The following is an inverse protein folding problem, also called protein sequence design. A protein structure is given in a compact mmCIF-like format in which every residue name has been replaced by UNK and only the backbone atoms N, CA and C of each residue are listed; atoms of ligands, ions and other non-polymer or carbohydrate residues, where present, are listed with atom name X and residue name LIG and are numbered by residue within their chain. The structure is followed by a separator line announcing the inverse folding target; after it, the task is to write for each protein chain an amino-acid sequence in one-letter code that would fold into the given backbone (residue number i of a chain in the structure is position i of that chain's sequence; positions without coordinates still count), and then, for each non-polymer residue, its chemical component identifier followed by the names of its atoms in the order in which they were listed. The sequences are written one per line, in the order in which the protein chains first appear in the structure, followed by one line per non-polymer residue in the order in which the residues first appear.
data_IF_932834667922
#
_entry.id   IF_932834667922
#
_cell.length_a   1.000
_cell.length_b   1.000
_cell.length_c   1.000
_cell.angle_alpha   90.00
_cell.angle_beta   90.00
_cell.angle_gamma   90.00
#
_symmetry.space_group_name_H-M   'P 1'
#
loop_
_entity.id
_entity.type
_entity.pdbx_description
1 polymer ?
#
# COMPACT_ATOMS: atom_id res chain seq x y z
N UNK A 1 10.15 18.00 8.68
CA UNK A 1 9.59 17.30 7.36
C UNK A 1 9.36 16.00 7.07
N UNK A 2 8.75 15.52 6.38
CA UNK A 2 8.22 14.41 6.62
C UNK A 2 8.29 12.86 6.54
N UNK A 3 8.01 12.63 7.57
CA UNK A 3 8.62 10.93 7.82
C UNK A 3 7.91 10.13 8.69
N UNK A 4 6.82 9.41 8.37
CA UNK A 4 6.01 8.64 8.59
C UNK A 4 6.09 7.37 7.37
N UNK A 5 6.81 7.40 6.50
CA UNK A 5 8.18 6.82 6.15
C UNK A 5 8.83 7.42 4.58
N UNK A 6 10.02 7.56 4.62
CA UNK A 6 11.13 6.86 3.92
C UNK A 6 11.91 6.70 5.13
N UNK A 7 12.38 5.35 4.97
CA UNK A 7 13.61 4.64 5.43
C UNK A 7 15.10 5.46 5.49
N UNK A 8 15.28 6.44 6.01
CA UNK A 8 16.29 7.52 6.54
C UNK A 8 17.68 7.38 6.64
N UNK A 9 18.42 6.94 5.65
CA UNK A 9 19.82 5.50 5.78
C UNK A 9 20.56 6.46 6.99
N UNK A 10 20.80 7.66 7.25
CA UNK A 10 21.04 8.44 8.44
C UNK A 10 20.72 8.61 9.67
N UNK A 11 19.30 7.84 9.75
CA UNK A 11 18.56 8.03 11.15
C UNK A 11 18.16 6.18 11.75
N UNK A 12 18.66 5.58 10.43
CA UNK A 12 18.13 4.05 10.74
C UNK A 12 19.08 2.69 10.57
N UNK A 13 19.27 2.30 11.25
CA UNK A 13 20.32 1.08 11.39
C UNK A 13 20.05 0.19 10.16
N UNK A 14 20.37 0.14 9.33
CA UNK A 14 19.69 -0.92 8.16
C UNK A 14 20.44 -2.12 8.43
N UNK A 15 20.33 -3.26 8.63
CA UNK A 15 21.37 -4.76 9.30
C UNK A 15 20.98 -5.75 7.83
N UNK A 16 21.78 -5.70 7.02
CA UNK A 16 21.95 -6.84 6.08
C UNK A 16 22.26 -8.18 6.86
N UNK A 17 21.65 -9.22 6.18
CA UNK A 17 21.93 -10.72 6.74
C UNK A 17 21.40 -11.11 8.27
N UNK A 18 19.84 -10.06 8.73
CA UNK A 18 19.37 -10.15 9.59
C UNK A 18 19.25 -11.66 10.20
N UNK A 19 19.31 -12.11 11.71
CA UNK A 19 19.14 -13.51 12.25
C UNK A 19 18.42 -13.34 13.45
N UNK A 20 17.31 -14.39 13.26
CA UNK A 20 16.35 -14.47 14.20
C UNK A 20 16.40 -15.62 15.05
N UNK A 21 15.85 -15.95 16.29
CA UNK A 21 15.59 -17.22 17.10
C UNK A 21 14.58 -18.02 16.03
N UNK A 22 14.79 -18.85 16.02
CA UNK A 22 13.71 -20.39 15.54
C UNK A 22 13.23 -21.51 16.65
N UNK A 23 11.79 -21.22 16.50
CA UNK A 23 11.23 -22.32 17.57
C UNK A 23 11.61 -23.55 17.26
N UNK A 24 12.20 -24.51 18.69
CA UNK A 24 12.72 -25.73 18.46
C UNK A 24 14.01 -26.21 18.26
N UNK A 25 14.77 -24.79 18.08
CA UNK A 25 16.16 -24.89 17.86
C UNK A 25 17.58 -24.07 18.54
N UNK A 26 18.08 -24.01 18.88
CA UNK A 26 18.97 -23.77 19.52
C UNK A 26 19.96 -22.94 18.51
N UNK A 27 20.01 -21.19 18.49
CA UNK A 27 21.14 -20.03 17.85
C UNK A 27 19.83 -19.58 17.02
N UNK A 28 20.50 -18.74 16.09
CA UNK A 28 19.73 -17.91 15.17
C UNK A 28 20.23 -17.99 13.61
N UNK A 29 18.73 -17.76 12.89
CA UNK A 29 19.07 -18.30 11.87
C UNK A 29 18.97 -17.02 10.69
N UNK A 30 19.09 -17.15 9.31
CA UNK A 30 19.06 -16.43 8.20
C UNK A 30 17.66 -15.93 7.95
N UNK A 31 16.68 -14.74 8.51
CA UNK A 31 15.45 -14.58 8.43
C UNK A 31 14.80 -14.12 6.72
N UNK A 32 14.23 -14.42 5.58
CA UNK A 32 14.02 -14.66 4.72
C UNK A 32 13.13 -13.50 4.98
N UNK A 33 12.16 -12.81 5.38
CA UNK A 33 11.14 -11.71 5.50
C UNK A 33 11.52 -10.86 6.04
N UNK A 34 11.03 -9.38 6.01
CA UNK A 34 11.23 -8.49 6.31
C UNK A 34 9.58 -8.22 6.80
N UNK A 35 9.81 -7.12 8.31
CA UNK A 35 8.11 -7.14 8.79
C UNK A 35 8.27 -5.36 8.64
N UNK A 36 7.21 -4.91 8.28
CA UNK A 36 7.06 -3.78 9.18
C UNK A 36 5.52 -3.11 9.63
N UNK A 37 5.51 -2.82 10.77
CA UNK A 37 4.52 -2.46 12.09
C UNK A 37 4.19 -1.18 11.61
N UNK A 38 3.45 -0.22 11.42
CA UNK A 38 3.14 0.96 11.49
C UNK A 38 1.28 0.83 11.93
N UNK A 39 1.25 1.76 13.14
CA UNK A 39 -0.03 1.94 13.83
C UNK A 39 0.05 3.08 14.92
N UNK A 40 -1.22 2.97 15.00
CA UNK A 40 -1.25 4.16 16.32
C UNK A 40 -2.10 3.46 17.80
N UNK A 41 -1.01 3.90 18.68
CA UNK A 41 -1.14 3.78 20.32
C UNK A 41 -2.82 3.88 21.00
N UNK A 42 -3.35 3.11 21.28
CA UNK A 42 -5.08 3.40 21.65
C UNK A 42 -4.82 4.58 22.70
N UNK A 43 -3.76 4.23 24.00
CA UNK A 43 -3.85 5.50 24.51
C UNK A 43 -2.90 6.68 24.89
N UNK A 44 -1.83 6.23 24.20
CA UNK A 44 -1.18 7.64 23.85
C UNK A 44 -1.42 8.44 22.26
N UNK A 45 -1.68 8.05 21.73
CA UNK A 45 -1.93 8.06 20.62
C UNK A 45 -1.01 8.57 19.84
N UNK A 46 0.09 7.92 20.23
CA UNK A 46 1.23 8.06 19.57
C UNK A 46 1.58 7.13 17.98
N UNK A 47 2.38 7.32 16.58
CA UNK A 47 2.56 6.50 15.93
C UNK A 47 3.91 5.98 16.31
N UNK A 48 3.58 4.76 15.89
CA UNK A 48 5.12 3.42 15.95
C UNK A 48 5.12 3.06 14.77
N UNK A 49 5.96 3.03 14.15
CA UNK A 49 6.79 2.32 12.81
C UNK A 49 8.32 1.60 13.81
N UNK A 50 7.61 0.35 13.27
CA UNK A 50 8.66 -0.53 13.72
C UNK A 50 9.07 -1.39 12.38
N UNK A 51 10.47 -1.76 12.55
CA UNK A 51 10.70 -2.70 11.36
C UNK A 51 11.71 -3.91 11.67
N UNK A 52 11.30 -5.05 11.91
CA UNK A 52 12.29 -6.49 12.44
C UNK A 52 12.16 -7.41 11.06
N UNK A 53 12.52 -8.23 11.23
CA UNK A 53 12.77 -9.31 10.14
C UNK A 53 11.84 -10.92 10.88
N UNK A 54 11.86 -11.88 10.32
CA UNK A 54 11.20 -13.26 10.22
C UNK A 54 11.49 -13.96 9.60
N UNK A 55 11.47 -15.86 9.93
CA UNK A 55 11.83 -16.78 9.19
C UNK A 55 10.78 -17.12 8.25
N UNK A 56 9.58 -16.90 8.14
CA UNK A 56 8.08 -17.21 7.83
C UNK A 56 6.97 -15.64 7.48
N UNK A 57 6.53 -15.58 6.64
CA UNK A 57 5.51 -14.50 5.82
C UNK A 57 4.63 -14.83 6.86
N UNK A 58 4.15 -13.43 7.73
CA UNK A 58 3.40 -12.99 8.63
C UNK A 58 2.40 -12.66 7.92
N UNK A 59 2.09 -12.88 6.73
CA UNK A 59 1.02 -12.04 5.61
C UNK A 59 0.74 -10.79 6.03
N UNK A 60 0.18 -9.94 4.52
CA UNK A 60 -0.45 -8.07 4.99
C UNK A 60 -1.78 -8.81 5.72
N UNK A 61 -1.36 -7.83 7.11
CA UNK A 61 -2.76 -8.02 7.73
C UNK A 61 -3.12 -5.95 8.48
N UNK A 62 -4.40 -5.71 8.60
CA UNK A 62 -4.38 -4.33 9.01
C UNK A 62 -5.82 -4.67 9.72
N UNK A 63 -5.41 -4.01 10.99
CA UNK A 63 -6.75 -3.64 12.20
C UNK A 63 -5.83 -3.37 13.48
N UNK A 64 -6.80 -4.06 14.70
CA UNK A 64 -6.14 -4.08 15.72
C UNK A 64 -5.82 -5.24 16.38
N UNK A 65 -4.52 -4.86 16.80
CA UNK A 65 -3.57 -5.87 17.49
C UNK A 65 -3.10 -5.49 18.72
N UNK A 66 -2.16 -6.40 19.41
CA UNK A 66 -1.66 -5.94 20.37
C UNK A 66 0.00 -5.80 20.35
N UNK A 67 0.53 -5.41 20.60
CA UNK A 67 2.53 -5.18 20.62
C UNK A 67 2.85 -4.84 21.86
N UNK A 68 3.62 -5.82 22.61
CA UNK A 68 3.74 -6.30 23.73
C UNK A 68 2.81 -5.66 25.01
N UNK A 69 2.93 -4.07 25.27
CA UNK A 69 1.87 -3.95 26.33
C UNK A 69 0.84 -2.85 25.64
N UNK A 70 1.17 -2.52 24.72
CA UNK A 70 0.50 -1.49 24.18
C UNK A 70 -0.87 -2.00 23.06
N UNK A 71 -1.87 -1.58 23.11
CA UNK A 71 -2.78 -1.71 21.55
C UNK A 71 -2.57 -0.78 20.90
N UNK A 72 -2.49 -1.36 19.93
CA UNK A 72 -2.43 -0.41 18.56
C UNK A 72 -3.60 -0.57 17.46
N UNK A 73 -4.28 -0.01 16.65
CA UNK A 73 -4.72 0.06 15.57
C UNK A 73 -3.47 0.91 13.92
N UNK A 74 -3.48 -0.12 13.56
CA UNK A 74 -2.66 -0.08 12.24
C UNK A 74 -2.29 -1.73 10.99
N UNK A 75 -1.04 -1.67 10.20
CA UNK A 75 -1.03 -2.78 9.71
C UNK A 75 0.39 -3.41 9.66
N UNK A 76 0.25 -4.83 9.81
CA UNK A 76 1.53 -5.58 9.78
C UNK A 76 1.71 -5.82 8.20
N UNK A 77 2.79 -5.46 7.66
CA UNK A 77 3.48 -5.82 6.45
C UNK A 77 4.58 -6.52 6.03
N UNK A 78 4.50 -7.64 5.63
CA UNK A 78 5.65 -8.17 4.78
C UNK A 78 6.06 -8.29 3.35
N UNK A 79 7.24 -8.31 3.26
CA UNK A 79 8.20 -7.94 2.21
C UNK A 79 9.62 -9.06 2.22
N UNK A 80 10.26 -9.05 1.17
CA UNK A 80 11.75 -9.04 0.95
C UNK A 80 12.82 -8.28 0.43
N UNK A 81 12.05 -6.98 0.17
CA UNK A 81 12.80 -6.37 -0.50
C UNK A 81 12.41 -4.73 0.45
N UNK A 82 13.27 -3.52 0.34
CA UNK A 82 13.00 -2.22 0.58
C UNK A 82 12.32 -2.02 1.84
N UNK A 83 12.45 -2.91 3.15
CA UNK A 83 12.00 -2.49 4.37
C UNK A 83 10.53 -2.29 4.32
N UNK A 84 9.74 -3.06 3.26
CA UNK A 84 8.42 -2.66 3.38
C UNK A 84 8.17 -1.01 3.17
N UNK A 85 8.76 -0.75 2.57
CA UNK A 85 8.33 0.93 1.99
C UNK A 85 7.10 0.69 0.91
N UNK A 86 5.86 0.66 1.17
CA UNK A 86 5.21 0.67 -0.39
C UNK A 86 5.61 1.87 -0.80
N UNK A 87 5.99 1.88 -2.03
CA UNK A 87 5.96 2.66 -3.13
C UNK A 87 4.79 2.60 -3.30
N UNK A 88 4.03 4.21 -3.57
CA UNK A 88 2.94 4.48 -3.39
C UNK A 88 2.62 4.09 -5.04
N UNK A 89 1.88 3.17 -5.50
CA UNK A 89 1.31 2.51 -6.56
C UNK A 89 0.36 3.45 -6.31
N UNK A 90 0.08 5.02 -7.18
CA UNK A 90 -1.03 5.52 -7.60
C UNK A 90 -2.18 4.09 -8.16
N UNK A 91 -2.98 4.23 -7.78
CA UNK A 91 -4.15 3.20 -8.11
C UNK A 91 -4.61 4.32 -9.12
N UNK A 92 -3.81 4.64 -10.48
CA UNK A 92 -4.78 5.32 -11.64
C UNK A 92 -5.50 4.75 -11.74
N UNK A 93 -7.01 4.96 -11.22
CA UNK A 93 -7.74 4.41 -11.75
C UNK A 93 -8.29 4.83 -13.27
N UNK A 94 -8.17 4.18 -14.52
CA UNK A 94 -8.30 4.95 -15.80
C UNK A 94 -9.59 5.19 -15.64
N UNK A 95 -9.91 6.72 -15.78
CA UNK A 95 -11.22 7.26 -15.71
C UNK A 95 -11.52 6.91 -16.86
N UNK A 96 -12.49 6.22 -16.72
CA UNK A 96 -13.43 5.52 -18.13
C UNK A 96 -14.46 6.95 -18.65
N UNK A 97 -14.42 7.90 -18.41
CA UNK A 97 -15.34 9.01 -18.17
C UNK A 97 -15.09 9.73 -19.44
N UNK A 98 -14.36 9.37 -20.77
CA UNK A 98 -14.37 10.15 -21.54
C UNK A 98 -14.88 9.62 -22.73
N UNK A 99 -15.05 8.47 -23.16
CA UNK A 99 -15.47 7.74 -24.39
C UNK A 99 -17.23 7.72 -24.18
N UNK A 100 -18.08 7.88 -23.40
CA UNK A 100 -19.65 8.13 -23.56
C UNK A 100 -19.55 9.24 -23.69
N UNK A 101 -19.05 10.86 -23.79
CA UNK A 101 -19.67 11.73 -24.13
C UNK A 101 -19.13 11.97 -25.41
N UNK A 102 -18.38 11.52 -26.40
CA UNK A 102 -17.89 11.18 -27.88
C UNK A 102 -18.88 10.30 -28.41
N UNK A 103 -19.80 9.42 -28.08
CA UNK A 103 -20.68 8.81 -28.80
C UNK A 103 -22.46 9.62 -28.70
N UNK A 104 -22.75 10.40 -27.73
CA UNK A 104 -23.67 11.11 -27.93
C UNK A 104 -23.85 12.42 -28.44
N UNK A 105 -22.57 12.75 -29.17
CA UNK A 105 -22.22 13.96 -29.58
C UNK A 105 -22.47 13.89 -31.24
N UNK A 106 -21.88 12.26 -31.48
CA UNK A 106 -21.82 11.63 -32.84
C UNK A 106 -23.12 11.36 -33.22
N UNK A 107 -24.06 10.52 -32.05
CA UNK A 107 -25.38 10.21 -32.06
C UNK A 107 -26.53 11.56 -32.55
N UNK A 108 -25.94 12.63 -31.50
CA UNK A 108 -26.81 13.72 -32.10
C UNK A 108 -26.52 14.25 -33.40
N UNK A 109 -25.66 14.34 -33.76
CA UNK A 109 -25.22 14.66 -35.18
C UNK A 109 -26.01 14.03 -36.54
N UNK A 110 -25.47 12.88 -36.10
CA UNK A 110 -26.49 12.17 -37.03
C UNK A 110 -27.88 12.08 -36.95
N UNK A 111 -28.21 12.29 -36.36
CA UNK A 111 -29.70 12.68 -36.31
C UNK A 111 -30.14 13.83 -36.70
N UNK A 112 -29.62 15.09 -36.69
CA UNK A 112 -29.50 16.35 -37.06
C UNK A 112 -29.13 16.36 -38.72
N UNK A 113 -28.40 16.07 -38.77
CA UNK A 113 -28.20 15.92 -40.75
C UNK A 113 -29.16 14.83 -40.81
N UNK A 114 -30.00 13.68 -40.60
CA UNK A 114 -30.91 12.99 -40.99
C UNK A 114 -32.19 13.77 -40.78
N UNK A 115 -32.41 14.64 -40.18
CA UNK A 115 -33.83 14.95 -39.68
C UNK A 115 -34.17 16.23 -40.64
N UNK A 116 -33.23 16.97 -41.84
CA UNK A 116 -33.18 17.67 -42.47
C UNK A 116 -34.27 17.22 -43.70
N UNK A 117 -35.63 17.68 -43.33
CA UNK A 117 -36.43 17.53 -44.22
C UNK A 117 -36.12 17.43 -46.17
N UNK A 118 -36.31 16.52 -46.87
CA UNK A 118 -35.81 16.75 -47.97
C UNK A 118 -36.67 17.47 -48.73
N UNK A 119 -36.40 19.05 -48.97
CA UNK A 119 -36.83 19.75 -49.53
C UNK A 119 -36.98 19.32 -51.19
N UNK A 120 -38.18 19.01 -51.35
CA UNK A 120 -38.51 18.34 -52.92
C UNK A 120 -39.13 20.03 -53.64
N UNK A 121 -38.25 20.34 -54.73
CA UNK A 121 -38.54 20.83 -55.57
C UNK A 121 -39.15 20.47 -56.80
#
# INVERSE_FOLDING_TARGET
MSCEDPFHPAMSDYKIGCMVPKEGHVGKFPANFCVKVVGTVYGTREKLVIRTCTLENMENQCGEFKYEHESLAGCILTCQSDGCNAATKNLMLPSFATASSFFLVYSAITLLVNASPSASV
#
